data_IF_263710074074
#
_entry.id   IF_263710074074
#
_cell.length_a   1.000
_cell.length_b   1.000
_cell.length_c   1.000
_cell.angle_alpha   90.00
_cell.angle_beta   90.00
_cell.angle_gamma   90.00
#
_symmetry.space_group_name_H-M   'P 1'
#
loop_
_entity.id
_entity.type
_entity.pdbx_description
1 polymer ?
#
# COMPACT_ATOMS: atom_id res chain seq x y z
N UNK A 1 2.75 13.19 -8.70
CA UNK A 1 3.93 12.43 -8.14
C UNK A 1 3.55 11.21 -8.03
N UNK A 2 4.60 10.39 -7.85
CA UNK A 2 5.05 8.88 -7.17
C UNK A 2 4.91 9.18 -5.40
N UNK A 3 5.05 10.54 -4.93
CA UNK A 3 4.55 10.46 -3.18
C UNK A 3 3.32 10.32 -3.09
N UNK A 4 2.62 11.28 -3.92
CA UNK A 4 1.12 11.13 -3.52
C UNK A 4 0.35 10.42 -3.68
N UNK A 5 0.79 9.57 -4.65
CA UNK A 5 0.45 8.04 -5.28
C UNK A 5 0.73 7.23 -3.74
N UNK A 6 1.85 6.98 -3.66
CA UNK A 6 2.53 6.29 -2.04
C UNK A 6 1.45 6.41 -0.91
N UNK A 7 1.38 7.85 -0.73
CA UNK A 7 0.08 8.15 0.34
C UNK A 7 -0.86 7.75 0.30
N UNK A 8 -1.28 8.40 -0.71
CA UNK A 8 -3.01 7.70 -1.18
C UNK A 8 -3.12 6.02 -0.79
N UNK A 9 -2.39 5.09 -1.02
CA UNK A 9 -2.34 3.65 -0.97
C UNK A 9 -1.83 3.38 0.48
N UNK A 10 -1.29 4.41 0.95
CA UNK A 10 -1.08 3.79 2.72
C UNK A 10 -2.39 4.20 3.35
N UNK A 11 -3.23 5.01 2.54
CA UNK A 11 -4.51 5.46 3.48
C UNK A 11 -5.55 4.56 3.23
N UNK A 12 -5.45 4.31 2.36
CA UNK A 12 -6.31 3.26 2.04
C UNK A 12 -5.93 1.59 2.96
N UNK A 13 -4.85 1.37 2.31
CA UNK A 13 -4.73 0.13 3.28
C UNK A 13 -4.57 0.52 4.86
N UNK A 14 -5.11 1.44 5.48
CA UNK A 14 -5.59 1.72 6.83
C UNK A 14 -4.69 2.12 7.79
N UNK A 15 -3.47 2.33 7.03
CA UNK A 15 -1.90 3.02 7.75
C UNK A 15 -1.91 4.25 7.99
N UNK A 16 -2.59 4.86 8.20
CA UNK A 16 -2.83 6.22 8.89
C UNK A 16 -3.28 6.74 10.52
N UNK A 17 -2.76 7.84 10.82
CA UNK A 17 -3.47 8.68 11.68
C UNK A 17 -4.61 9.48 11.76
N UNK A 18 -5.26 9.45 12.27
CA UNK A 18 -6.45 10.36 12.41
C UNK A 18 -6.57 11.50 13.42
N UNK A 19 -6.27 12.64 12.44
CA UNK A 19 -5.90 14.01 13.35
C UNK A 19 -7.27 15.22 13.48
N UNK A 20 -7.60 15.05 14.48
CA UNK A 20 -9.00 16.12 14.49
C UNK A 20 -8.37 17.49 14.45
N UNK A 21 -8.60 18.52 13.16
CA UNK A 21 -8.24 19.94 13.17
C UNK A 21 -9.00 20.61 14.63
N UNK A 22 -8.31 21.95 13.96
CA UNK A 22 -9.12 23.03 14.97
C UNK A 22 -10.59 23.64 14.78
N UNK A 23 -10.81 23.25 13.24
CA UNK A 23 -12.18 23.01 12.92
C UNK A 23 -13.70 21.67 13.08
N UNK A 24 -12.66 21.00 13.86
CA UNK A 24 -13.50 20.14 14.04
C UNK A 24 -13.46 18.73 13.19
N UNK A 25 -12.70 19.10 12.21
CA UNK A 25 -12.72 17.84 11.07
C UNK A 25 -11.91 16.66 11.08
N UNK A 26 -11.70 15.94 10.66
CA UNK A 26 -11.04 14.34 10.41
C UNK A 26 -9.71 14.53 9.31
N UNK A 27 -8.87 14.73 9.48
CA UNK A 27 -7.84 14.26 7.93
C UNK A 27 -6.91 13.25 8.26
N UNK A 28 -7.05 12.59 7.84
CA UNK A 28 -6.17 11.43 7.76
C UNK A 28 -4.69 11.58 6.88
N UNK A 29 -3.43 11.18 8.26
CA UNK A 29 -2.10 11.29 8.13
C UNK A 29 -1.54 10.19 7.46
N UNK A 30 -1.15 9.61 6.01
CA UNK A 30 -0.42 8.60 6.14
C UNK A 30 0.40 8.19 7.06
N UNK A 31 0.84 7.03 8.09
CA UNK A 31 1.72 7.08 8.92
C UNK A 31 3.40 6.62 7.89
N UNK A 32 4.82 6.95 8.82
CA UNK A 32 5.60 6.31 7.87
C UNK A 32 6.13 5.49 8.18
N UNK A 33 6.09 4.22 7.02
CA UNK A 33 6.57 3.20 7.14
C UNK A 33 7.96 3.18 6.89
N UNK A 34 8.61 2.40 8.02
CA UNK A 34 10.16 2.46 7.76
C UNK A 34 10.11 0.67 8.14
N UNK A 35 10.18 0.01 6.76
CA UNK A 35 11.08 -1.31 6.46
C UNK A 35 11.78 -1.68 6.75
N UNK A 36 12.53 -1.11 7.52
CA UNK A 36 13.93 -1.78 8.16
C UNK A 36 13.66 -1.92 9.61
N UNK A 37 12.85 -1.96 10.07
CA UNK A 37 12.47 -1.74 11.33
C UNK A 37 10.96 -2.72 11.55
N UNK A 38 10.45 -3.27 10.59
CA UNK A 38 9.35 -4.17 10.68
C UNK A 38 10.05 -5.51 10.64
N UNK A 39 9.23 -6.38 11.39
CA UNK A 39 9.41 -7.83 11.48
C UNK A 39 8.65 -8.35 9.89
N UNK A 40 8.70 -9.63 9.78
CA UNK A 40 8.58 -10.44 8.68
C UNK A 40 6.57 -10.25 8.69
N UNK A 41 6.30 -10.74 9.66
CA UNK A 41 5.03 -10.32 10.03
C UNK A 41 3.95 -9.06 9.52
N UNK A 42 5.24 -8.12 10.20
CA UNK A 42 4.27 -6.82 9.80
C UNK A 42 4.37 -6.58 8.28
N UNK A 43 5.41 -6.80 8.10
CA UNK A 43 5.59 -6.58 6.56
C UNK A 43 4.57 -7.45 5.87
N UNK A 44 4.34 -8.40 5.82
CA UNK A 44 3.85 -9.45 5.37
C UNK A 44 2.06 -8.55 5.25
N UNK A 45 1.70 -8.35 6.23
CA UNK A 45 0.59 -8.02 6.43
C UNK A 45 0.28 -6.15 6.19
N UNK A 46 1.35 -5.52 5.89
CA UNK A 46 1.46 -4.03 5.11
C UNK A 46 2.10 -4.37 3.52
N UNK A 47 2.21 -5.34 3.31
CA UNK A 47 2.24 -6.10 1.72
C UNK A 47 0.65 -6.14 1.09
N UNK A 48 0.40 -7.20 2.22
CA UNK A 48 -1.06 -7.29 1.34
C UNK A 48 -2.01 -6.10 1.65
N UNK A 49 -1.99 -5.73 2.65
CA UNK A 49 -3.46 -4.97 2.25
C UNK A 49 -3.05 -3.40 0.97
N UNK A 50 -1.85 -2.90 0.81
CA UNK A 50 -1.09 -2.46 -0.30
C UNK A 50 -1.86 -2.85 -1.27
N UNK A 51 -1.30 -4.70 -1.71
CA UNK A 51 -1.40 -5.00 -2.51
C UNK A 51 -3.06 -4.77 -2.63
N UNK A 52 -4.26 -5.53 -1.97
CA UNK A 52 -5.40 -5.36 -2.08
C UNK A 52 -5.92 -4.29 -2.13
N UNK A 53 -5.70 -3.05 -1.94
CA UNK A 53 -6.27 -1.88 -2.49
C UNK A 53 -5.71 -1.46 -3.94
N UNK A 54 -4.29 -1.97 -4.42
CA UNK A 54 -3.87 -1.79 -5.58
C UNK A 54 -4.71 -2.53 -6.40
N UNK A 55 -4.86 -3.61 -5.93
CA UNK A 55 -5.89 -4.90 -6.95
C UNK A 55 -7.31 -4.40 -7.02
N UNK A 56 -7.57 -3.85 -5.70
CA UNK A 56 -9.15 -3.23 -6.09
C UNK A 56 -9.66 -2.21 -7.01
N UNK A 57 -8.20 -1.10 -6.90
CA UNK A 57 -8.66 -0.10 -8.10
C UNK A 57 -7.94 0.60 -9.38
N UNK A 58 -7.35 -0.56 -9.30
CA UNK A 58 -5.66 -0.76 -10.65
C UNK A 58 -5.71 -2.15 -11.17
N UNK A 59 -5.40 -2.68 -10.75
CA UNK A 59 -4.43 -4.10 -11.06
C UNK A 59 -6.03 -5.33 -11.34
N UNK A 60 -6.86 -4.91 -11.04
CA UNK A 60 -8.14 -5.97 -11.75
C UNK A 60 -8.58 -5.35 -12.93
N UNK A 61 -8.01 -4.11 -13.58
CA UNK A 61 -8.50 -4.02 -14.71
C UNK A 61 -7.57 -4.59 -15.94
N UNK A 62 -6.29 -5.38 -15.10
CA UNK A 62 -5.38 -5.58 -16.44
C UNK A 62 -4.49 -7.08 -15.98
N UNK A 63 -5.07 -7.50 -14.99
CA UNK A 63 -5.21 -8.80 -14.66
C UNK A 63 -6.35 -9.60 -14.10
N UNK A 64 -6.41 -10.51 -14.54
CA UNK A 64 -7.79 -11.56 -14.47
C UNK A 64 -7.65 -11.75 -13.50
N UNK A 65 -6.46 -12.06 -12.31
CA UNK A 65 -6.51 -12.46 -11.08
C UNK A 65 -5.22 -12.02 -10.15
N UNK A 66 -5.46 -12.09 -8.84
CA UNK A 66 -4.76 -11.37 -8.08
C UNK A 66 -3.33 -12.28 -8.19
N UNK A 67 -3.16 -13.72 -8.26
CA UNK A 67 -2.22 -14.27 -8.31
C UNK A 67 -1.47 -13.95 -9.23
N UNK A 68 -2.17 -13.56 -10.57
CA UNK A 68 -1.02 -13.56 -11.74
C UNK A 68 -0.50 -11.75 -11.90
N UNK A 69 -1.63 -11.03 -10.90
CA UNK A 69 -0.36 -9.66 -10.24
C UNK A 69 0.61 -9.62 -9.44
N UNK A 70 0.89 -10.47 -8.77
CA UNK A 70 1.18 -11.25 -7.44
C UNK A 70 2.89 -12.02 -8.30
N UNK A 71 2.81 -12.33 -9.15
CA UNK A 71 3.66 -13.71 -10.03
C UNK A 71 4.14 -12.56 -11.19
N UNK A 72 3.85 -11.30 -11.71
CA UNK A 72 4.29 -10.53 -12.54
C UNK A 72 5.25 -9.58 -11.83
N UNK A 73 4.64 -9.11 -10.30
CA UNK A 73 5.33 -8.58 -9.45
C UNK A 73 6.78 -9.51 -9.17
N UNK A 74 6.72 -10.69 -8.59
CA UNK A 74 7.59 -11.11 -8.75
C UNK A 74 8.61 -11.61 -9.24
N UNK A 75 7.99 -11.56 -11.05
CA UNK A 75 9.28 -11.36 -12.26
C UNK A 75 10.04 -10.30 -11.97
N UNK A 76 9.05 -8.87 -11.34
CA UNK A 76 10.04 -7.74 -11.74
C UNK A 76 10.91 -7.57 -10.61
N UNK A 77 10.58 -7.86 -9.54
CA UNK A 77 11.73 -8.00 -8.54
C UNK A 77 13.08 -9.06 -8.90
N UNK A 78 12.78 -10.09 -9.42
CA UNK A 78 14.00 -11.11 -10.01
C UNK A 78 14.59 -10.12 -11.13
N UNK A 79 14.20 -9.47 -11.78
CA UNK A 79 14.95 -8.65 -12.89
C UNK A 79 15.75 -7.26 -12.29
N UNK A 80 15.68 -6.97 -10.96
CA UNK A 80 15.70 -5.53 -10.01
C UNK A 80 17.08 -6.08 -9.14
N UNK A 81 17.40 -7.74 -8.99
CA UNK A 81 18.63 -8.27 -8.29
C UNK A 81 19.47 -8.25 -8.99
#
# INVERSE_FOLDING_TARGET
>A
SFDAYRAWVTVEAGHYDAIQLPDGTLRKHPRSIAFSSMDEVEFQQLYKSALDVLWRWILSRTFRTQREAENAAAQLMSFAG
#
